data_IF_660050181084
#
_entry.id   IF_660050181084
#
_cell.length_a   1.000
_cell.length_b   1.000
_cell.length_c   1.000
_cell.angle_alpha   90.00
_cell.angle_beta   90.00
_cell.angle_gamma   90.00
#
_symmetry.space_group_name_H-M   'P 1'
#
loop_
_entity.id
_entity.type
_entity.pdbx_description
1 polymer ?
#
# COMPACT_ATOMS: atom_id res chain seq x y z
N UNK A 1 -10.61 25.56 15.05
CA UNK A 1 -11.49 25.03 13.61
C UNK A 1 -10.64 26.55 12.83
N UNK A 2 -10.35 26.32 11.58
CA UNK A 2 -9.85 26.75 10.43
C UNK A 2 -11.07 27.93 9.93
N UNK A 3 -10.86 28.92 9.13
CA UNK A 3 -11.98 29.36 8.71
C UNK A 3 -12.25 28.70 7.34
N UNK A 4 -11.15 28.31 6.76
CA UNK A 4 -11.37 27.50 5.40
C UNK A 4 -12.30 26.20 5.44
N UNK A 5 -11.93 25.61 6.76
CA UNK A 5 -12.56 24.57 7.22
C UNK A 5 -14.11 24.69 7.42
N UNK A 6 -14.24 25.80 7.71
CA UNK A 6 -16.02 26.10 8.26
C UNK A 6 -16.52 26.78 7.00
N UNK A 7 -16.40 27.43 5.94
CA UNK A 7 -16.82 27.94 4.28
C UNK A 7 -17.56 25.87 3.62
N UNK A 8 -16.76 25.30 4.00
CA UNK A 8 -16.96 23.88 3.36
C UNK A 8 -18.33 23.49 4.08
N UNK A 9 -18.26 23.41 5.49
CA UNK A 9 -19.68 22.87 6.22
C UNK A 9 -20.67 24.36 6.63
N UNK A 10 -20.59 25.34 5.75
CA UNK A 10 -21.50 26.76 5.36
C UNK A 10 -22.35 25.68 3.71
N UNK A 11 -21.53 25.66 2.73
CA UNK A 11 -22.10 24.96 1.97
C UNK A 11 -22.69 23.84 2.18
N UNK A 12 -22.08 22.70 2.68
CA UNK A 12 -23.06 21.57 3.31
C UNK A 12 -24.79 21.75 3.71
N UNK A 13 -24.52 23.10 4.40
CA UNK A 13 -25.71 23.64 5.40
C UNK A 13 -26.65 24.16 4.36
N UNK A 14 -25.93 25.18 3.20
CA UNK A 14 -26.81 25.59 2.41
C UNK A 14 -27.71 24.14 1.47
N UNK A 15 -26.96 23.54 1.45
CA UNK A 15 -27.33 22.04 0.57
C UNK A 15 -27.83 21.06 0.86
N UNK A 16 -28.20 21.49 2.35
CA UNK A 16 -29.59 20.26 3.49
C UNK A 16 -28.51 19.10 3.45
N UNK A 17 -27.56 18.75 3.54
CA UNK A 17 -26.65 17.21 3.35
C UNK A 17 -25.72 17.42 5.10
N UNK A 18 -25.96 18.63 5.51
CA UNK A 18 -25.16 19.12 7.12
C UNK A 18 -25.52 17.85 8.24
N UNK A 19 -24.51 16.85 8.34
CA UNK A 19 -24.75 15.76 9.45
C UNK A 19 -24.57 16.86 11.10
N UNK A 20 -24.94 16.04 12.07
CA UNK A 20 -25.72 17.04 13.23
C UNK A 20 -24.08 17.29 14.19
N UNK A 21 -23.22 16.42 13.79
CA UNK A 21 -21.58 16.38 14.19
C UNK A 21 -21.02 17.66 13.71
N UNK A 22 -21.02 17.81 12.54
CA UNK A 22 -21.13 19.12 11.74
C UNK A 22 -21.38 20.43 11.72
N UNK A 23 -23.16 19.97 12.04
CA UNK A 23 -23.59 21.08 12.59
C UNK A 23 -23.31 21.86 14.10
N UNK A 24 -23.13 21.15 14.81
CA UNK A 24 -22.41 21.46 16.08
C UNK A 24 -20.99 22.10 16.19
N UNK A 25 -20.12 21.68 15.58
CA UNK A 25 -18.80 22.39 15.53
C UNK A 25 -18.68 23.79 14.44
N UNK A 26 -20.01 23.73 13.20
CA UNK A 26 -20.10 24.97 12.60
C UNK A 26 -21.13 25.90 13.78
N UNK A 27 -22.13 26.14 13.94
CA UNK A 27 -22.90 26.27 15.08
C UNK A 27 -21.49 27.24 15.86
N UNK A 28 -20.12 25.88 16.80
CA UNK A 28 -19.42 26.34 17.70
C UNK A 28 -18.15 27.40 17.22
N UNK A 29 -18.25 27.23 15.89
CA UNK A 29 -16.85 28.10 15.29
C UNK A 29 -18.01 29.46 14.64
N UNK A 30 -19.06 29.75 14.44
CA UNK A 30 -19.57 30.93 14.12
C UNK A 30 -20.00 31.93 14.92
N UNK A 31 -20.26 31.44 16.21
CA UNK A 31 -20.88 31.88 17.62
C UNK A 31 -19.32 32.71 18.00
N UNK A 32 -18.08 32.13 17.26
CA UNK A 32 -16.49 32.85 17.86
C UNK A 32 -16.23 33.55 16.70
N UNK A 33 -16.10 33.32 15.82
CA UNK A 33 -16.10 34.41 14.76
C UNK A 33 -16.62 34.84 14.10
N UNK A 34 -16.70 36.77 13.86
CA UNK A 34 -17.72 36.90 13.57
C UNK A 34 -17.63 37.05 12.06
N UNK A 35 -16.54 37.06 11.16
CA UNK A 35 -16.54 36.98 9.93
C UNK A 35 -16.60 35.72 9.06
N UNK A 36 -16.29 34.46 9.64
CA UNK A 36 -17.83 33.46 9.03
C UNK A 36 -18.97 33.56 9.76
N UNK A 37 -19.34 34.15 10.55
CA UNK A 37 -20.54 34.16 11.01
C UNK A 37 -21.57 35.28 10.00
N UNK A 38 -20.52 36.34 9.20
CA UNK A 38 -21.23 37.40 8.34
C UNK A 38 -21.34 36.40 7.16
N UNK A 39 -20.52 35.61 6.97
CA UNK A 39 -20.51 35.14 5.58
C UNK A 39 -21.78 33.87 5.28
N UNK A 40 -22.21 33.28 6.74
CA UNK A 40 -22.79 32.14 6.66
C UNK A 40 -24.13 32.84 6.37
N UNK A 41 -24.52 34.40 7.09
CA UNK A 41 -25.72 35.38 7.17
C UNK A 41 -26.19 35.61 5.68
N UNK A 42 -24.81 36.11 5.04
CA UNK A 42 -25.07 36.60 3.62
C UNK A 42 -25.11 35.06 2.65
N UNK A 43 -24.95 34.54 2.68
CA UNK A 43 -25.52 33.23 2.25
C UNK A 43 -26.86 32.78 2.20
N UNK A 44 -27.50 32.73 3.41
CA UNK A 44 -28.91 32.29 4.03
C UNK A 44 -29.78 33.66 3.59
N UNK A 45 -29.70 34.34 3.32
CA UNK A 45 -30.05 35.77 2.90
C UNK A 45 -30.34 35.45 1.31
N UNK A 46 -29.36 34.89 0.54
CA UNK A 46 -29.05 34.78 -0.65
C UNK A 46 -29.96 33.74 -0.81
N UNK A 47 -30.03 32.83 -0.10
CA UNK A 47 -31.37 31.21 -0.39
C UNK A 47 -32.52 32.16 -0.01
N UNK A 48 -32.77 32.69 0.96
CA UNK A 48 -34.04 33.20 1.59
C UNK A 48 -34.58 33.86 -0.25
N UNK A 49 -34.11 35.30 -0.79
CA UNK A 49 -34.24 35.74 -1.94
C UNK A 49 -34.89 34.65 -2.83
N UNK A 50 -33.57 33.43 -3.17
CA UNK A 50 -33.90 32.50 -3.99
C UNK A 50 -35.14 31.75 -4.04
N UNK A 51 -35.73 31.67 -2.70
CA UNK A 51 -36.50 30.80 -2.57
C UNK A 51 -37.94 31.67 -2.57
N UNK A 52 -38.06 32.81 -2.41
CA UNK A 52 -39.67 33.48 -2.89
C UNK A 52 -39.63 33.88 -4.40
N UNK A 53 -38.61 33.37 -4.94
CA UNK A 53 -38.72 33.67 -6.52
C UNK A 53 -39.72 32.67 -6.83
N UNK A 54 -41.14 33.06 -8.34
CA UNK A 54 -41.93 32.18 -8.74
C UNK A 54 -41.26 31.14 -9.04
N UNK A 55 -42.08 29.72 -8.87
CA UNK A 55 -41.43 29.04 -9.35
C UNK A 55 -41.93 28.75 -10.54
N UNK A 56 -41.24 28.89 -12.07
CA UNK A 56 -41.34 28.40 -12.76
C UNK A 56 -41.67 27.38 -13.21
N UNK A 57 -43.17 26.64 -13.79
CA UNK A 57 -42.77 25.33 -14.14
C UNK A 57 -42.43 25.03 -15.57
N UNK A 58 -42.06 24.33 -15.82
CA UNK A 58 -41.22 23.93 -17.08
C UNK A 58 -42.29 23.56 -17.97
N UNK A 59 -41.98 24.14 -19.15
CA UNK A 59 -42.65 23.80 -20.33
C UNK A 59 -42.64 22.39 -20.62
N UNK A 60 -44.15 22.23 -21.21
CA UNK A 60 -44.77 20.74 -21.52
C UNK A 60 -43.63 20.13 -21.99
N UNK A 61 -43.09 20.47 -22.77
CA UNK A 61 -42.38 19.29 -23.73
C UNK A 61 -40.29 19.21 -23.61
N UNK A 62 -40.42 19.98 -22.70
CA UNK A 62 -39.08 20.34 -21.46
C UNK A 62 -38.30 19.02 -21.83
N UNK A 63 -39.08 18.07 -21.17
CA UNK A 63 -38.55 16.37 -20.47
C UNK A 63 -38.09 15.77 -21.82
N UNK A 64 -38.88 15.83 -23.00
CA UNK A 64 -39.32 15.26 -24.50
C UNK A 64 -37.74 16.09 -24.87
N UNK A 65 -37.84 17.37 -24.79
CA UNK A 65 -36.63 17.63 -25.82
C UNK A 65 -35.11 17.45 -25.67
N UNK A 66 -34.92 17.37 -24.06
CA UNK A 66 -33.91 17.14 -23.51
C UNK A 66 -33.29 15.79 -23.82
N UNK A 67 -34.48 15.23 -23.75
CA UNK A 67 -34.46 13.25 -24.12
C UNK A 67 -33.70 13.28 -25.10
N UNK A 68 -34.44 13.93 -26.24
CA UNK A 68 -34.10 13.73 -27.70
C UNK A 68 -32.81 13.91 -28.34
N UNK A 69 -32.67 15.11 -26.94
CA UNK A 69 -31.16 15.87 -27.50
C UNK A 69 -30.00 14.95 -26.91
N UNK A 70 -29.91 14.54 -26.03
CA UNK A 70 -29.32 13.26 -25.25
C UNK A 70 -29.38 12.15 -26.30
N UNK A 71 -29.86 11.55 -26.57
CA UNK A 71 -29.40 10.32 -27.84
C UNK A 71 -28.97 10.68 -28.85
N UNK A 72 -28.40 12.20 -29.04
CA UNK A 72 -27.85 12.30 -30.44
C UNK A 72 -26.28 12.40 -29.75
N UNK A 73 -26.18 12.71 -28.35
CA UNK A 73 -24.66 12.61 -27.78
C UNK A 73 -24.07 10.89 -27.77
N UNK A 74 -23.04 11.05 -28.91
CA UNK A 74 -22.13 9.81 -28.80
C UNK A 74 -21.34 10.46 -27.92
N UNK A 75 -21.47 9.52 -27.03
CA UNK A 75 -20.31 9.23 -26.00
C UNK A 75 -19.53 8.56 -26.11
N UNK A 76 -18.19 9.15 -26.22
CA UNK A 76 -16.48 8.36 -26.83
C UNK A 76 -16.33 8.23 -25.27
N UNK A 77 -16.63 6.96 -24.76
CA UNK A 77 -15.69 6.46 -23.19
C UNK A 77 -14.94 5.62 -23.55
N UNK A 78 -13.66 6.20 -23.98
CA UNK A 78 -11.91 5.41 -24.00
C UNK A 78 -11.78 4.21 -22.78
N UNK A 79 -12.65 3.51 -22.71
CA UNK A 79 -12.53 2.34 -21.67
C UNK A 79 -11.03 2.03 -21.48
N UNK A 80 -10.44 2.28 -20.74
CA UNK A 80 -9.19 1.67 -20.49
C UNK A 80 -8.93 0.54 -20.37
N UNK A 81 -7.98 0.26 -21.48
CA UNK A 81 -7.72 -0.80 -21.54
C UNK A 81 -7.58 -1.96 -20.50
N UNK A 82 -7.80 -2.89 -20.01
CA UNK A 82 -7.46 -3.58 -18.68
C UNK A 82 -5.84 -4.46 -18.41
N UNK A 83 -4.92 -3.67 -17.95
CA UNK A 83 -3.80 -3.99 -17.73
C UNK A 83 -3.83 -5.80 -17.57
N UNK A 84 -3.17 -6.21 -18.39
CA UNK A 84 -2.66 -7.65 -17.81
C UNK A 84 -1.96 -8.23 -16.47
N UNK A 85 -2.81 -8.92 -15.62
CA UNK A 85 -2.27 -8.99 -14.40
C UNK A 85 -0.88 -10.32 -14.63
N UNK A 86 -0.51 -10.36 -15.45
CA UNK A 86 1.51 -10.67 -15.67
C UNK A 86 2.30 -9.56 -16.02
N UNK A 87 1.61 -8.37 -16.17
CA UNK A 87 2.41 -6.85 -16.58
C UNK A 87 2.36 -6.38 -15.46
N UNK A 88 1.41 -6.42 -14.47
CA UNK A 88 1.09 -6.18 -12.51
C UNK A 88 2.05 -6.54 -11.99
N UNK A 89 2.10 -8.28 -12.10
CA UNK A 89 2.79 -8.92 -11.52
C UNK A 89 4.19 -8.79 -11.72
N UNK A 90 4.87 -8.63 -13.13
CA UNK A 90 5.74 -8.37 -13.36
C UNK A 90 6.30 -6.98 -12.94
N UNK A 91 5.96 -6.07 -12.66
CA UNK A 91 5.55 -4.49 -12.03
C UNK A 91 6.18 -4.99 -10.69
N UNK A 92 5.33 -5.41 -10.23
CA UNK A 92 5.42 -5.67 -8.24
C UNK A 92 7.09 -6.17 -8.36
N UNK A 93 7.33 -7.46 -8.70
CA UNK A 93 8.40 -8.13 -8.72
C UNK A 93 9.84 -7.30 -9.18
N UNK A 94 9.45 -6.40 -10.04
CA UNK A 94 10.59 -5.60 -10.71
C UNK A 94 11.06 -4.69 -9.29
N UNK A 95 10.03 -4.03 -8.92
CA UNK A 95 9.86 -2.87 -7.83
C UNK A 95 10.50 -3.54 -6.87
N UNK A 96 9.80 -4.94 -6.62
CA UNK A 96 10.43 -5.65 -5.33
C UNK A 96 11.80 -5.97 -5.03
N UNK A 97 12.33 -6.30 -6.03
CA UNK A 97 13.49 -6.63 -6.78
C UNK A 97 14.46 -4.96 -6.74
N UNK A 98 14.43 -4.09 -7.63
CA UNK A 98 14.94 -3.07 -7.22
C UNK A 98 15.20 -2.36 -5.76
N UNK A 99 14.23 -2.32 -5.37
CA UNK A 99 13.98 -2.06 -3.54
C UNK A 99 15.07 -3.05 -2.58
N UNK A 100 14.99 -3.85 -2.75
CA UNK A 100 16.02 -5.44 -2.18
C UNK A 100 17.39 -5.20 -2.40
N UNK A 101 17.59 -4.79 -3.57
CA UNK A 101 19.17 -4.46 -4.28
C UNK A 101 19.21 -3.22 -3.49
N UNK A 102 18.82 -2.40 -3.50
CA UNK A 102 19.36 -0.85 -2.96
C UNK A 102 19.36 -0.97 -1.48
N UNK A 103 18.43 -1.99 -0.52
CA UNK A 103 18.67 -2.18 0.42
C UNK A 103 19.77 -2.86 1.16
N UNK A 104 20.18 -4.21 0.04
CA UNK A 104 21.78 -4.47 0.43
C UNK A 104 22.72 -3.91 0.45
N UNK A 105 22.75 -2.71 -1.13
CA UNK A 105 23.56 -1.95 -0.97
C UNK A 105 24.01 -1.05 0.25
N UNK A 106 22.71 -0.47 0.87
CA UNK A 106 23.09 0.06 1.97
C UNK A 106 23.53 -0.10 3.06
N UNK A 107 23.03 -1.13 3.52
CA UNK A 107 23.59 -2.42 4.79
C UNK A 107 25.08 -2.99 4.31
N UNK A 108 25.31 -3.37 3.30
CA UNK A 108 27.01 -3.28 2.80
C UNK A 108 28.09 -2.27 3.38
N UNK A 109 27.33 -0.99 2.70
CA UNK A 109 27.86 0.54 2.34
C UNK A 109 27.57 1.29 3.87
N UNK A 110 26.99 0.46 4.80
CA UNK A 110 26.82 1.85 5.56
C UNK A 110 27.46 2.42 6.47
N UNK A 111 28.78 2.02 6.82
CA UNK A 111 29.78 2.97 7.56
C UNK A 111 30.08 4.13 6.07
N UNK A 112 30.49 3.74 5.11
CA UNK A 112 31.08 5.10 4.38
C UNK A 112 29.92 5.56 4.04
N UNK A 113 29.16 5.62 3.62
CA UNK A 113 27.70 6.04 3.51
C UNK A 113 27.38 7.25 5.18
N UNK A 114 27.20 7.19 6.39
CA UNK A 114 26.52 7.50 7.78
C UNK A 114 27.96 8.16 7.47
N UNK A 115 29.33 7.80 7.60
CA UNK A 115 30.46 8.78 7.51
C UNK A 115 30.20 10.34 6.96
N UNK A 116 30.29 9.67 5.49
CA UNK A 116 29.66 10.79 4.35
C UNK A 116 28.17 11.74 4.94
N UNK A 117 27.72 11.10 5.31
CA UNK A 117 26.39 12.02 6.15
C UNK A 117 26.40 12.60 7.50
N UNK A 118 27.45 12.55 8.10
CA UNK A 118 28.07 12.98 9.44
C UNK A 118 28.52 14.23 8.87
N UNK A 119 29.63 14.14 7.82
CA UNK A 119 30.13 15.35 7.81
C UNK A 119 29.31 16.91 6.77
N UNK A 120 27.95 16.12 6.49
CA UNK A 120 27.39 17.01 6.05
C UNK A 120 26.76 18.27 6.39
N UNK A 121 26.75 19.47 6.21
CA UNK A 121 25.85 20.56 6.97
C UNK A 121 24.61 20.41 7.75
N UNK A 122 23.61 20.01 6.38
CA UNK A 122 22.44 19.80 6.91
C UNK A 122 21.65 18.66 7.56
N UNK A 123 22.73 17.69 7.16
CA UNK A 123 22.73 16.05 7.56
C UNK A 123 23.22 15.68 8.24
N UNK A 124 23.96 16.45 9.10
CA UNK A 124 25.21 15.47 10.28
C UNK A 124 24.62 15.14 11.59
N UNK A 125 23.46 16.45 12.58
CA UNK A 125 22.90 16.00 13.15
C UNK A 125 21.90 14.98 13.02
N UNK A 126 20.91 14.36 12.07
CA UNK A 126 20.19 13.21 12.08
C UNK A 126 20.87 12.11 11.35
N UNK A 127 21.75 11.80 11.04
CA UNK A 127 22.76 11.10 10.42
C UNK A 127 23.53 10.84 11.80
N UNK A 128 24.26 11.48 12.84
CA UNK A 128 24.64 11.25 14.42
C UNK A 128 23.89 10.34 15.08
N UNK A 129 22.20 10.82 15.29
CA UNK A 129 21.61 10.39 15.60
C UNK A 129 21.05 9.22 15.22
N UNK A 130 21.61 8.46 14.03
CA UNK A 130 21.28 7.17 13.65
C UNK A 130 22.31 6.41 14.05
N UNK A 131 23.54 6.74 14.16
CA UNK A 131 24.82 6.09 14.35
C UNK A 131 24.77 4.55 15.67
N UNK A 132 24.23 5.17 17.15
CA UNK A 132 23.62 4.00 17.82
C UNK A 132 22.95 2.49 17.13
N UNK A 133 21.80 3.27 16.22
CA UNK A 133 21.17 2.07 15.68
C UNK A 133 21.13 1.15 14.76
N UNK A 134 22.49 1.76 13.93
CA UNK A 134 23.28 1.04 13.45
C UNK A 134 23.90 0.06 14.04
N UNK A 135 24.55 0.70 14.86
CA UNK A 135 25.55 -0.14 15.60
C UNK A 135 24.95 -1.67 16.32
N UNK A 136 23.61 -1.36 16.42
CA UNK A 136 22.41 -2.13 17.59
C UNK A 136 22.10 -3.39 16.05
N UNK A 137 21.76 -2.72 15.29
CA UNK A 137 21.54 -3.47 13.73
C UNK A 137 22.69 -4.43 13.96
N UNK A 138 24.34 -4.03 13.46
CA UNK A 138 25.01 -4.87 13.81
C UNK A 138 25.33 -5.76 14.15
N UNK A 139 24.90 -5.88 15.95
CA UNK A 139 25.22 -6.88 16.85
C UNK A 139 23.99 -8.12 16.29
N UNK A 140 22.96 -7.38 16.26
CA UNK A 140 22.02 -8.38 15.49
C UNK A 140 21.63 -9.16 14.29
N UNK A 141 22.62 -8.33 13.54
CA UNK A 141 23.07 -9.12 12.03
C UNK A 141 24.11 -10.07 12.29
N UNK A 142 24.90 -9.90 13.36
CA UNK A 142 25.88 -11.06 13.90
C UNK A 142 25.70 -12.22 14.50
N UNK A 143 24.59 -11.51 15.08
CA UNK A 143 23.50 -12.81 16.06
C UNK A 143 22.73 -13.93 15.07
N UNK A 144 21.96 -13.33 14.34
CA UNK A 144 21.32 -14.12 13.13
C UNK A 144 22.44 -15.02 12.57
N UNK A 145 23.35 -14.44 11.86
CA UNK A 145 24.67 -14.76 11.49
C UNK A 145 25.30 -16.08 11.61
N UNK A 146 25.48 -15.97 13.19
CA UNK A 146 26.23 -17.15 14.23
C UNK A 146 24.98 -18.25 14.23
N UNK A 147 23.67 -17.74 14.23
CA UNK A 147 22.44 -18.59 14.55
C UNK A 147 21.95 -19.12 13.16
N UNK A 148 22.27 -18.92 12.45
CA UNK A 148 22.14 -19.44 10.91
C UNK A 148 23.69 -20.63 10.62
N UNK A 149 24.94 -20.52 11.15
CA UNK A 149 26.00 -21.10 10.74
C UNK A 149 25.22 -22.39 11.95
N UNK A 150 25.01 -22.04 12.89
CA UNK A 150 24.90 -23.14 13.89
C UNK A 150 23.87 -23.93 13.18
N UNK A 151 23.08 -23.66 12.75
CA UNK A 151 21.75 -24.10 11.89
C UNK A 151 22.22 -25.08 10.56
N UNK A 152 22.93 -24.50 9.73
CA UNK A 152 23.37 -25.17 8.46
C UNK A 152 24.76 -26.48 9.25
N UNK A 153 25.06 -25.98 10.23
CA UNK A 153 26.41 -26.73 10.50
C UNK A 153 25.57 -28.37 11.09
N UNK A 154 24.52 -27.96 11.91
CA UNK A 154 23.64 -29.29 12.51
C UNK A 154 22.90 -29.55 11.47
N UNK A 155 22.53 -29.37 10.41
CA UNK A 155 21.78 -29.90 8.97
C UNK A 155 22.61 -30.49 8.57
N UNK A 156 23.98 -30.49 8.49
CA UNK A 156 24.78 -31.35 7.77
C UNK A 156 25.22 -32.49 8.35
N UNK A 157 25.17 -32.37 10.06
CA UNK A 157 25.38 -33.65 10.68
C UNK A 157 23.55 -34.69 10.28
N UNK A 158 22.67 -33.80 10.46
CA UNK A 158 21.53 -34.81 9.97
C UNK A 158 21.61 -35.30 8.67
N UNK A 159 21.77 -34.55 7.71
CA UNK A 159 21.74 -35.30 6.12
C UNK A 159 23.24 -36.16 6.26
N UNK A 160 24.23 -36.23 7.32
CA UNK A 160 25.26 -37.18 6.94
C UNK A 160 24.25 -38.37 7.74
N UNK A 161 24.04 -38.82 8.86
CA UNK A 161 23.29 -39.27 9.38
C UNK A 161 21.98 -40.13 8.45
N UNK A 162 21.60 -39.51 7.83
CA UNK A 162 20.60 -39.90 6.90
C UNK A 162 21.18 -40.74 5.86
N UNK A 163 22.01 -40.21 5.39
CA UNK A 163 22.77 -40.46 3.97
C UNK A 163 23.05 -42.04 4.77
N UNK A 164 23.80 -42.25 6.07
CA UNK A 164 24.43 -43.48 6.06
C UNK A 164 23.34 -44.41 6.48
N UNK A 165 22.32 -44.17 6.64
CA UNK A 165 21.20 -45.11 6.92
C UNK A 165 20.31 -45.26 5.50
N UNK A 166 20.11 -44.47 4.65
CA UNK A 166 19.85 -44.61 3.50
C UNK A 166 20.09 -45.48 2.40
N UNK A 167 22.24 -45.21 2.28
CA UNK A 167 22.26 -46.13 1.38
C UNK A 167 22.19 -47.51 1.49
N UNK A 168 22.46 -48.18 2.87
CA UNK A 168 22.39 -49.74 3.23
C UNK A 168 21.09 -49.72 2.70
N UNK A 169 19.55 -49.17 3.37
CA UNK A 169 18.38 -49.42 2.71
C UNK A 169 18.49 -49.87 1.44
N UNK A 170 18.89 -48.66 0.84
CA UNK A 170 18.34 -48.85 -0.81
C UNK A 170 19.17 -49.93 -1.67
N UNK A 171 20.68 -50.34 -1.30
CA UNK A 171 21.27 -51.31 -1.43
C UNK A 171 20.63 -52.47 -1.02
N UNK A 172 20.22 -52.54 0.09
CA UNK A 172 18.94 -53.87 0.37
C UNK A 172 17.84 -54.06 -0.49
N UNK A 173 17.16 -52.93 -0.71
CA UNK A 173 15.50 -53.08 -1.59
C UNK A 173 16.75 -53.37 -3.02
N UNK A 174 17.94 -52.89 -3.17
CA UNK A 174 18.52 -53.14 -4.86
C UNK A 174 18.72 -54.75 -5.06
N UNK A 175 19.80 -55.05 -4.20
CA UNK A 175 19.58 -56.54 -4.27
C UNK A 175 18.29 -57.44 -3.66
N UNK A 176 17.27 -57.30 -3.88
CA UNK A 176 16.16 -57.93 -3.42
C UNK A 176 15.98 -57.92 -4.30
N UNK A 177 15.21 -56.59 -5.08
CA UNK A 177 14.86 -56.49 -6.92
C UNK A 177 15.75 -57.14 -7.64
N UNK A 178 16.87 -57.54 -7.85
CA UNK A 178 17.52 -57.89 -8.15
C UNK A 178 17.61 -59.48 -8.37
N UNK A 179 17.60 -60.08 -7.31
CA UNK A 179 17.50 -61.62 -6.65
C UNK A 179 15.92 -61.87 -7.10
N UNK A 180 14.55 -61.19 -7.25
CA UNK A 180 13.61 -61.53 -7.86
C UNK A 180 13.58 -61.22 -9.57
N UNK A 181 14.58 -60.70 -10.21
CA UNK A 181 14.40 -60.33 -11.53
C UNK A 181 15.20 -61.58 -12.17
N UNK A 182 16.62 -61.67 -11.26
CA UNK A 182 17.06 -63.15 -11.43
C UNK A 182 16.40 -64.73 -11.37
N UNK A 183 15.82 -64.50 -10.44
CA UNK A 183 14.82 -65.82 -9.91
C UNK A 183 13.90 -65.84 -11.50
N UNK A 184 13.10 -64.72 -11.53
CA UNK A 184 12.13 -64.91 -12.78
C UNK A 184 12.21 -65.08 -14.26
N UNK A 185 14.32 -65.17 -14.06
CA UNK A 185 14.93 -64.96 -15.68
C UNK A 185 15.29 -66.37 -15.70
N UNK A 186 15.65 -67.22 -14.27
CA UNK A 186 16.35 -68.25 -14.49
C UNK A 186 15.05 -69.79 -14.30
N UNK A 187 13.70 -69.60 -14.48
CA UNK A 187 12.77 -70.39 -14.76
C UNK A 187 12.07 -70.31 -15.57
N UNK A 188 12.76 -70.29 -16.84
CA UNK A 188 12.34 -70.58 -18.20
C UNK A 188 12.95 -71.21 -18.93
#
# INVERSE_FOLDING_TARGET
MNCNKVDHLIMKYMDGILTMEEAKHLNQHITKCDTCREEFFTYQKMIDVLQDGQLVEAPKDFEATVMNRIKDIEIDYEVKEKISIDTISAMVWGLFSLIFGIGVLLVLYRYPIIEYLVENPYLGDWASSMVPTVDILSTYISDIKEEIISILSTSKYVFSSLRLILIPVLSILGAIKYYIYRKAKVEI
#
